data_IF_977096963709
#
_entry.id   IF_977096963709
#
_cell.length_a   1.000
_cell.length_b   1.000
_cell.length_c   1.000
_cell.angle_alpha   90.00
_cell.angle_beta   90.00
_cell.angle_gamma   90.00
#
_symmetry.space_group_name_H-M   'P 1'
#
loop_
_entity.id
_entity.type
_entity.pdbx_description
1 polymer ?
#
# COMPACT_ATOMS: atom_id res chain seq x y z
N UNK A 1 -12.73 18.87 6.82
CA UNK A 1 -12.06 18.27 5.58
C UNK A 1 -10.80 17.27 5.16
N UNK A 2 -10.23 17.64 6.09
CA UNK A 2 -8.30 17.16 6.19
C UNK A 2 -8.84 15.53 6.25
N UNK A 3 -9.29 15.10 7.49
CA UNK A 3 -9.25 14.09 8.15
C UNK A 3 -10.28 13.13 6.60
N UNK A 4 -11.25 13.01 5.94
CA UNK A 4 -11.71 12.54 4.98
C UNK A 4 -11.13 12.23 4.02
N UNK A 5 -10.17 13.23 3.71
CA UNK A 5 -8.90 13.34 2.14
C UNK A 5 -7.86 12.66 3.04
N UNK A 6 -7.57 12.30 3.80
CA UNK A 6 -6.47 11.08 4.46
C UNK A 6 -7.07 9.81 4.62
N UNK A 7 -8.05 9.61 4.89
CA UNK A 7 -8.99 8.28 4.73
C UNK A 7 -9.30 7.58 3.03
N UNK A 8 -9.40 8.64 2.66
CA UNK A 8 -9.37 8.66 0.47
C UNK A 8 -8.06 8.27 0.35
N UNK A 9 -7.05 9.30 0.71
CA UNK A 9 -6.01 8.64 -0.03
C UNK A 9 -5.25 7.26 0.61
N UNK A 10 -5.45 7.08 1.46
CA UNK A 10 -4.90 6.38 2.69
C UNK A 10 -5.43 5.07 2.13
N UNK A 11 -6.59 4.68 2.10
CA UNK A 11 -7.57 3.50 1.31
C UNK A 11 -7.49 3.63 -0.27
N UNK A 12 -7.29 4.39 -1.04
CA UNK A 12 -6.43 4.27 -2.27
C UNK A 12 -5.14 3.71 -2.48
N UNK A 13 -4.29 4.07 -1.36
CA UNK A 13 -2.93 3.72 -1.24
C UNK A 13 -2.96 2.00 -0.87
N UNK A 14 -3.96 1.65 0.43
CA UNK A 14 -3.94 0.00 -0.02
C UNK A 14 -4.73 -0.17 -0.71
N UNK A 15 -5.06 0.21 -1.04
CA UNK A 15 -6.09 -0.61 -2.82
C UNK A 15 -5.20 -1.32 -3.68
N UNK A 16 -4.39 -0.20 -4.15
CA UNK A 16 -3.32 -0.22 -5.15
C UNK A 16 -1.85 -1.24 -4.44
N UNK A 17 -1.97 -0.83 -3.36
CA UNK A 17 -0.76 -1.89 -2.71
C UNK A 17 -1.19 -3.51 -2.90
N UNK A 18 -2.33 -3.67 -2.57
CA UNK A 18 -3.45 -4.85 -3.31
C UNK A 18 -3.02 -5.61 -4.53
N UNK A 19 -3.48 -4.69 -5.54
CA UNK A 19 -3.30 -4.64 -6.84
C UNK A 19 -1.68 -5.08 -7.20
N UNK A 20 -0.87 -4.10 -7.01
CA UNK A 20 0.40 -4.52 -7.40
C UNK A 20 1.15 -5.99 -6.44
N UNK A 21 -0.02 -6.21 -5.05
CA UNK A 21 0.72 -7.51 -4.61
C UNK A 21 0.11 -8.70 -5.41
N UNK A 22 -0.81 -8.56 -6.11
CA UNK A 22 -1.15 -9.67 -7.38
C UNK A 22 -0.16 -9.54 -7.92
N UNK A 23 -0.20 -8.39 -8.76
CA UNK A 23 1.34 -8.65 -9.50
C UNK A 23 2.20 -9.45 -9.10
N UNK A 24 2.88 -8.96 -8.03
CA UNK A 24 4.04 -9.65 -7.54
C UNK A 24 3.90 -11.26 -7.58
N UNK A 25 2.27 -11.89 -7.14
CA UNK A 25 2.10 -13.31 -6.97
C UNK A 25 1.92 -13.22 -8.57
N UNK A 26 1.50 -13.36 -9.14
CA UNK A 26 2.29 -13.83 -10.66
C UNK A 26 3.02 -13.59 -10.85
N UNK A 27 4.19 -12.53 -10.94
CA UNK A 27 5.48 -13.33 -11.33
C UNK A 27 6.41 -14.35 -10.27
N UNK A 28 6.23 -14.76 -8.86
CA UNK A 28 6.26 -15.45 -8.40
C UNK A 28 5.47 -16.79 -8.83
N UNK A 29 4.22 -17.00 -9.78
CA UNK A 29 3.80 -18.18 -10.29
C UNK A 29 4.27 -18.41 -11.10
N UNK A 30 4.96 -17.51 -12.60
CA UNK A 30 5.15 -17.77 -13.60
C UNK A 30 6.85 -18.20 -13.25
N UNK A 31 7.27 -18.50 -12.48
CA UNK A 31 8.45 -19.01 -12.12
C UNK A 31 9.71 -18.13 -11.73
N UNK A 32 9.44 -16.56 -12.19
CA UNK A 32 10.42 -15.21 -11.53
C UNK A 32 11.54 -15.44 -10.37
N UNK A 33 12.94 -14.73 -11.23
CA UNK A 33 13.79 -15.36 -10.22
C UNK A 33 13.00 -14.49 -8.61
N UNK A 34 13.69 -15.17 -7.25
CA UNK A 34 14.25 -14.59 -5.78
C UNK A 34 14.28 -13.09 -5.72
N UNK A 35 15.33 -12.60 -6.87
CA UNK A 35 15.29 -11.18 -6.71
C UNK A 35 13.96 -10.18 -7.39
N UNK A 36 13.55 -11.14 -8.79
CA UNK A 36 12.57 -10.45 -9.50
C UNK A 36 10.80 -10.05 -8.30
N UNK A 37 11.14 -11.42 -7.66
CA UNK A 37 9.97 -11.73 -6.68
C UNK A 37 10.04 -10.59 -5.40
N UNK A 38 11.12 -10.64 -4.86
CA UNK A 38 11.61 -9.68 -3.56
C UNK A 38 11.34 -8.24 -4.46
N UNK A 39 11.61 -7.66 -5.27
CA UNK A 39 11.09 -5.98 -6.29
C UNK A 39 9.97 -5.97 -6.37
N UNK A 40 9.17 -7.26 -6.70
CA UNK A 40 7.99 -6.86 -6.64
C UNK A 40 6.54 -6.94 -5.27
N UNK A 41 7.16 -7.19 -4.42
CA UNK A 41 7.24 -7.29 -3.16
C UNK A 41 7.59 -5.97 -2.51
N UNK A 42 7.76 -5.01 -2.19
CA UNK A 42 8.42 -4.05 -1.64
C UNK A 42 7.21 -2.60 -2.49
N UNK A 43 6.88 -2.65 -3.32
CA UNK A 43 5.81 -1.80 -3.72
C UNK A 43 4.72 -1.93 -3.44
N UNK A 44 3.95 -3.05 -3.37
CA UNK A 44 2.92 -2.82 -2.17
C UNK A 44 3.32 -2.84 -0.45
N UNK A 45 4.02 -3.27 -0.10
CA UNK A 45 4.77 -3.16 1.44
C UNK A 45 4.55 -1.73 1.63
N UNK A 46 5.51 -0.94 0.90
CA UNK A 46 5.61 0.45 0.91
C UNK A 46 4.20 0.97 1.02
N UNK A 47 3.12 0.87 -0.25
CA UNK A 47 2.27 1.26 0.18
C UNK A 47 1.01 1.17 1.26
N UNK A 48 1.07 -0.07 1.45
CA UNK A 48 0.15 -0.23 2.89
C UNK A 48 1.22 0.18 4.10
N UNK A 49 1.78 0.56 4.38
CA UNK A 49 3.08 1.50 5.17
C UNK A 49 2.53 2.64 4.99
N UNK A 50 2.62 3.35 4.15
CA UNK A 50 2.57 4.62 3.57
C UNK A 50 0.70 5.28 3.52
N UNK A 51 0.12 4.12 3.21
CA UNK A 51 -1.37 4.14 3.30
C UNK A 51 -2.22 3.96 4.90
N UNK A 52 -1.20 3.52 5.48
CA UNK A 52 -1.45 3.07 6.92
C UNK A 52 -1.20 3.85 8.04
N UNK A 53 0.09 5.10 7.19
CA UNK A 53 0.69 6.00 8.20
C UNK A 53 -0.58 7.45 8.05
N UNK A 54 -1.01 7.22 6.44
CA UNK A 54 -1.71 8.62 5.91
C UNK A 54 -2.87 9.30 6.63
N UNK A 55 -3.84 7.35 7.11
CA UNK A 55 -4.79 7.33 7.93
C UNK A 55 -4.44 7.67 9.46
N UNK A 56 -3.47 6.94 9.71
CA UNK A 56 -3.09 7.58 11.03
C UNK A 56 -2.85 8.78 11.14
N UNK A 57 -2.22 9.59 10.46
CA UNK A 57 -1.87 10.72 10.74
C UNK A 57 -3.59 11.31 10.54
N UNK A 58 -4.42 11.31 9.20
CA UNK A 58 -5.80 12.12 9.37
C UNK A 58 -6.39 11.73 11.17
N UNK A 59 -6.45 10.52 11.53
CA UNK A 59 -7.09 10.24 13.17
C UNK A 59 -6.63 11.39 13.82
N UNK A 60 -5.18 11.15 14.11
CA UNK A 60 -4.68 12.44 15.21
C UNK A 60 -5.15 13.60 14.71
N UNK A 61 -4.92 14.53 13.43
CA UNK A 61 -5.69 16.07 13.02
C UNK A 61 -6.89 15.90 13.36
N UNK A 62 -7.97 14.68 13.58
CA UNK A 62 -9.20 15.27 14.13
C UNK A 62 -9.15 15.15 15.71
N UNK A 63 -8.20 15.22 17.02
CA UNK A 63 -8.36 14.94 17.79
C UNK A 63 -7.90 16.44 18.64
N UNK A 64 -7.39 16.88 17.88
CA UNK A 64 -6.94 18.58 17.98
C UNK A 64 -7.97 19.42 17.78
#
# INVERSE_FOLDING_TARGET
MGRIIAFIIGAALIVLGGVAFLGAVDVWRAGGSTEAVAQGFLVPASLFVVGGFVIWMGLQAGRR
#
